data_IF_235462048911
#
_entry.id   IF_235462048911
#
_cell.length_a   1.000
_cell.length_b   1.000
_cell.length_c   1.000
_cell.angle_alpha   90.00
_cell.angle_beta   90.00
_cell.angle_gamma   90.00
#
_symmetry.space_group_name_H-M   'P 1'
#
loop_
_entity.id
_entity.type
_entity.pdbx_description
1 polymer ?
#
# COMPACT_ATOMS: atom_id res chain seq x y z
N UNK A 1 3.39 4.47 -8.17
CA UNK A 1 3.40 3.42 -8.86
C UNK A 1 4.77 2.66 -9.27
N UNK A 2 5.09 1.61 -8.91
CA UNK A 2 6.78 1.17 -9.71
C UNK A 2 6.45 0.96 -11.19
N UNK A 3 7.47 1.41 -11.97
CA UNK A 3 7.46 0.91 -13.28
C UNK A 3 7.26 -0.81 -13.80
N UNK A 4 6.35 -0.51 -14.48
CA UNK A 4 6.69 -2.46 -15.22
C UNK A 4 8.01 -2.90 -15.25
N UNK A 5 8.36 -2.16 -15.48
CA UNK A 5 10.35 -2.97 -16.05
C UNK A 5 11.28 -3.21 -14.38
N UNK A 6 10.76 -1.98 -13.37
CA UNK A 6 11.20 -2.63 -12.22
C UNK A 6 10.24 -3.71 -12.14
N UNK A 7 9.24 -3.75 -11.66
CA UNK A 7 7.51 -5.42 -11.15
C UNK A 7 8.74 -6.34 -12.28
N UNK A 8 9.09 -6.11 -13.60
CA UNK A 8 9.37 -7.59 -14.29
C UNK A 8 11.03 -7.29 -13.29
N UNK A 9 11.44 -6.86 -13.22
CA UNK A 9 12.89 -7.28 -12.57
C UNK A 9 12.70 -8.06 -11.40
N UNK A 10 11.98 -7.38 -10.29
CA UNK A 10 11.35 -8.07 -8.85
C UNK A 10 11.28 -9.75 -9.13
N UNK A 11 10.75 -9.94 -10.20
CA UNK A 11 9.90 -11.33 -10.46
C UNK A 11 10.74 -11.88 -10.61
N UNK A 12 12.30 -12.17 -11.74
CA UNK A 12 13.11 -12.86 -12.16
C UNK A 12 14.15 -12.63 -10.85
N UNK A 13 14.24 -11.60 -10.37
CA UNK A 13 15.05 -11.80 -9.01
C UNK A 13 14.37 -12.94 -8.15
N UNK A 14 13.20 -13.00 -8.34
CA UNK A 14 12.34 -13.51 -6.76
C UNK A 14 12.56 -14.91 -7.83
N UNK A 15 12.63 -15.78 -8.42
CA UNK A 15 12.59 -16.65 -9.18
C UNK A 15 13.92 -17.32 -9.31
N UNK A 16 14.92 -16.69 -9.14
CA UNK A 16 16.21 -16.74 -8.94
C UNK A 16 16.27 -17.07 -7.59
N UNK A 17 16.07 -16.51 -6.74
CA UNK A 17 16.00 -16.70 -4.95
C UNK A 17 15.40 -17.92 -4.66
N UNK A 18 13.89 -18.41 -5.60
CA UNK A 18 13.16 -19.45 -5.12
C UNK A 18 14.21 -20.59 -5.54
N UNK A 19 14.71 -20.61 -7.28
CA UNK A 19 16.23 -21.24 -7.57
C UNK A 19 17.15 -21.61 -6.67
N UNK A 20 17.52 -20.79 -5.75
CA UNK A 20 18.70 -20.77 -5.26
C UNK A 20 20.13 -20.44 -5.35
N UNK A 21 20.02 -19.44 -7.04
CA UNK A 21 21.12 -19.32 -7.56
C UNK A 21 21.39 -17.89 -7.51
N UNK A 22 20.81 -16.67 -6.51
CA UNK A 22 20.65 -16.04 -6.67
C UNK A 22 22.07 -15.32 -6.25
N UNK A 23 22.80 -13.94 -6.31
CA UNK A 23 24.03 -13.58 -5.93
C UNK A 23 23.82 -12.86 -4.67
N UNK A 24 25.14 -12.41 -3.56
CA UNK A 24 24.47 -11.23 -2.47
C UNK A 24 24.17 -9.73 -3.04
N UNK A 25 24.78 -9.94 -4.51
CA UNK A 25 24.36 -8.34 -5.09
C UNK A 25 23.19 -8.19 -5.40
N UNK A 26 22.60 -9.36 -6.29
CA UNK A 26 21.15 -9.58 -7.02
C UNK A 26 20.40 -9.67 -5.29
N UNK A 27 20.62 -9.96 -4.18
CA UNK A 27 19.73 -9.92 -3.16
C UNK A 27 19.35 -8.88 -2.71
N UNK A 28 20.35 -8.02 -2.74
CA UNK A 28 20.53 -6.73 -2.10
C UNK A 28 19.78 -5.81 -3.42
N UNK A 29 19.83 -6.00 -4.65
CA UNK A 29 18.83 -5.19 -5.54
C UNK A 29 17.56 -5.53 -5.15
N UNK A 30 17.72 -6.89 -5.43
CA UNK A 30 16.03 -7.14 -4.57
C UNK A 30 15.08 -6.02 -3.64
N UNK A 31 15.94 -6.45 -2.58
CA UNK A 31 15.57 -5.77 -1.54
C UNK A 31 15.24 -4.53 -1.25
N UNK A 32 16.13 -4.14 -2.25
CA UNK A 32 16.00 -2.23 -2.49
C UNK A 32 14.40 -1.92 -3.55
N UNK A 33 14.24 -2.70 -4.84
CA UNK A 33 13.85 -2.76 -5.24
C UNK A 33 12.51 -2.92 -4.74
N UNK A 34 12.45 -4.06 -3.98
CA UNK A 34 10.86 -4.44 -2.86
C UNK A 34 10.41 -3.31 -1.96
N UNK A 35 11.23 -2.76 -1.45
CA UNK A 35 10.89 -1.84 -0.64
C UNK A 35 10.52 -0.53 -0.92
N UNK A 36 11.01 -0.12 -2.03
CA UNK A 36 10.56 0.78 -3.07
C UNK A 36 8.99 0.59 -3.79
N UNK A 37 8.87 -0.70 -3.60
CA UNK A 37 7.42 -1.09 -4.11
C UNK A 37 6.30 -0.95 -3.15
N UNK A 38 6.84 -1.48 -2.45
CA UNK A 38 6.37 -1.65 -0.90
C UNK A 38 5.76 -0.14 -0.28
N UNK A 39 6.85 0.68 -0.76
CA UNK A 39 6.40 2.57 -0.20
C UNK A 39 5.36 2.95 -1.28
N UNK A 40 5.47 2.69 -2.22
CA UNK A 40 4.40 3.37 -3.42
C UNK A 40 3.40 2.57 -3.46
N UNK A 41 3.05 1.20 -2.58
CA UNK A 41 2.06 1.07 -2.66
C UNK A 41 1.24 1.38 -1.68
N UNK A 42 1.78 1.29 -0.12
CA UNK A 42 1.19 1.73 1.33
C UNK A 42 0.27 3.06 1.31
N UNK A 43 1.26 4.13 0.02
CA UNK A 43 0.82 5.22 -0.61
C UNK A 43 -0.68 5.18 -1.17
N UNK A 44 -0.67 4.23 -1.69
CA UNK A 44 -1.96 4.01 -3.12
C UNK A 44 -2.54 3.62 -2.26
N UNK A 45 -2.44 2.75 -1.12
CA UNK A 45 -3.44 1.84 -0.41
C UNK A 45 -3.95 2.88 0.71
N UNK A 46 -3.11 3.44 1.43
CA UNK A 46 -3.32 4.61 2.15
C UNK A 46 -4.64 5.54 1.53
N UNK A 47 -4.47 6.10 0.77
CA UNK A 47 -4.97 6.73 0.13
C UNK A 47 -6.63 6.30 -0.31
N UNK A 48 -6.50 4.98 -0.74
CA UNK A 48 -7.74 3.91 -0.85
C UNK A 48 -8.56 4.30 0.60
N UNK A 49 -8.23 3.54 1.31
CA UNK A 49 -8.59 3.19 2.83
C UNK A 49 -9.07 4.55 3.24
N UNK A 50 -8.55 5.56 3.50
CA UNK A 50 -8.60 6.91 3.45
C UNK A 50 -10.11 7.55 3.06
N UNK A 51 -10.66 7.16 1.45
CA UNK A 51 -11.39 7.47 1.07
C UNK A 51 -12.71 6.71 1.27
N UNK A 52 -12.92 5.52 1.80
CA UNK A 52 -13.75 4.30 2.46
C UNK A 52 -14.40 4.86 3.41
N UNK A 53 -15.56 4.84 3.37
CA UNK A 53 -16.50 4.16 4.84
C UNK A 53 -16.67 2.87 5.03
N UNK A 54 -16.58 2.43 6.15
CA UNK A 54 -16.94 0.75 6.55
C UNK A 54 -18.24 1.38 7.15
N UNK A 55 -19.49 0.86 7.21
CA UNK A 55 -20.45 0.55 7.63
C UNK A 55 -20.83 -0.97 7.77
N UNK A 56 -21.73 -1.26 9.09
CA UNK A 56 -22.29 -2.63 9.63
C UNK A 56 -23.74 -2.65 8.93
N UNK A 57 -23.99 -3.94 8.34
CA UNK A 57 -25.54 -4.04 8.60
C UNK A 57 -26.61 -3.19 8.94
N UNK A 58 -26.40 -2.60 10.43
CA UNK A 58 -27.38 -2.34 11.08
C UNK A 58 -26.87 -0.75 10.92
N UNK A 59 -26.39 -0.05 10.18
CA UNK A 59 -25.77 0.97 9.56
C UNK A 59 -24.70 1.71 10.12
N UNK A 60 -24.16 1.47 11.36
CA UNK A 60 -23.34 1.76 12.20
C UNK A 60 -21.96 2.31 11.29
N UNK A 61 -21.34 3.60 11.63
CA UNK A 61 -20.00 3.79 10.79
C UNK A 61 -19.08 2.95 11.95
N UNK A 62 -18.11 1.63 11.21
CA UNK A 62 -17.08 1.42 12.11
C UNK A 62 -16.38 1.74 11.50
N UNK A 63 -15.46 2.99 11.12
CA UNK A 63 -14.37 3.59 10.70
C UNK A 63 -13.43 3.60 11.52
N UNK A 64 -12.55 2.66 11.65
CA UNK A 64 -11.35 3.54 12.49
C UNK A 64 -11.12 4.73 12.75
N UNK A 65 -11.30 5.15 14.04
CA UNK A 65 -11.17 7.01 14.78
C UNK A 65 -10.13 7.86 13.60
N UNK A 66 -8.95 6.82 13.44
CA UNK A 66 -7.80 7.33 13.09
C UNK A 66 -8.19 8.35 11.37
N UNK A 67 -9.11 6.83 11.10
CA UNK A 67 -9.44 7.44 9.60
C UNK A 67 -10.15 8.37 9.57
N UNK A 68 -11.06 8.31 10.70
CA UNK A 68 -12.39 8.88 10.43
C UNK A 68 -11.57 10.67 10.74
N UNK A 69 -10.36 10.93 11.64
CA UNK A 69 -9.57 12.12 11.76
C UNK A 69 -8.83 12.80 10.17
N UNK A 70 -8.25 11.98 9.43
CA UNK A 70 -7.67 12.10 8.38
C UNK A 70 -9.08 12.93 7.26
N UNK A 71 -10.32 11.76 7.71
CA UNK A 71 -11.12 12.17 6.50
C UNK A 71 -12.05 13.87 7.12
N UNK A 72 -11.94 13.98 8.38
CA UNK A 72 -12.07 15.31 8.49
C UNK A 72 -11.08 16.55 8.20
N UNK A 73 -9.71 16.23 8.67
CA UNK A 73 -8.94 16.96 7.74
C UNK A 73 -8.76 17.48 6.34
N UNK A 74 -9.37 16.30 5.44
CA UNK A 74 -9.49 16.14 3.96
C UNK A 74 -10.90 16.96 3.62
N UNK A 75 -12.17 17.40 4.77
CA UNK A 75 -13.02 17.42 4.17
C UNK A 75 -14.11 16.37 3.54
N UNK A 76 -13.92 14.98 4.15
CA UNK A 76 -14.27 14.40 3.36
C UNK A 76 -16.09 13.88 3.68
N UNK A 77 -17.29 12.95 3.54
CA UNK A 77 -17.74 12.31 4.23
C UNK A 77 -18.71 13.57 5.00
N UNK A 78 -18.17 14.22 4.77
CA UNK A 78 -19.19 15.61 5.52
C UNK A 78 -18.77 15.93 7.65
N UNK A 79 -17.68 15.22 7.47
CA UNK A 79 -17.43 14.56 9.32
C UNK A 79 -17.48 16.02 9.95
N UNK A 80 -17.60 17.31 9.07
CA UNK A 80 -16.94 18.54 9.93
C UNK A 80 -17.91 19.16 10.34
N UNK A 81 -19.31 18.51 9.71
CA UNK A 81 -20.56 18.77 9.84
C UNK A 81 -21.50 18.50 11.54
N UNK A 82 -20.63 18.97 12.20
CA UNK A 82 -21.41 18.90 13.68
C UNK A 82 -22.03 20.01 14.83
#
# INVERSE_FOLDING_TARGET
MLSKDKIKRINELSKKNKAGTITEEEAIERKKLHNEYIQSMRNSIGAQIEGIKVVDPEGEDLTPNKVKEIQKERGLHNRDNK
#
